data_IF_509903662777
#
_entry.id   IF_509903662777
#
_cell.length_a   1.000
_cell.length_b   1.000
_cell.length_c   1.000
_cell.angle_alpha   90.00
_cell.angle_beta   90.00
_cell.angle_gamma   90.00
#
_symmetry.space_group_name_H-M   'P 1'
#
loop_
_entity.id
_entity.type
_entity.pdbx_description
1 polymer ?
#
# COMPACT_ATOMS: atom_id res chain seq x y z
N UNK A 1 -19.18 8.01 12.98
CA UNK A 1 -18.13 7.71 14.52
C UNK A 1 -16.79 7.63 13.96
N UNK A 2 -16.02 7.90 14.09
CA UNK A 2 -14.56 7.75 14.05
C UNK A 2 -14.05 7.79 14.91
N UNK A 3 -13.56 5.81 14.81
CA UNK A 3 -13.14 5.38 15.93
C UNK A 3 -11.24 6.11 15.43
N UNK A 4 -10.57 6.56 16.50
CA UNK A 4 -9.36 6.85 16.89
C UNK A 4 -8.15 5.61 15.71
N UNK A 5 -7.97 6.28 14.94
CA UNK A 5 -7.14 5.03 14.48
C UNK A 5 -5.92 5.01 14.91
N UNK A 6 -5.56 3.93 15.45
CA UNK A 6 -4.32 3.56 16.04
C UNK A 6 -3.37 2.69 15.45
N UNK A 7 -2.29 3.24 14.98
CA UNK A 7 -0.90 2.90 14.34
C UNK A 7 -0.84 1.04 15.11
N UNK A 8 -0.63 0.50 14.48
CA UNK A 8 0.41 -0.59 14.89
C UNK A 8 1.69 -1.42 14.17
N UNK A 9 2.00 -1.70 14.73
CA UNK A 9 3.56 -2.33 14.48
C UNK A 9 3.47 -4.14 14.29
N UNK A 10 4.16 -4.59 13.63
CA UNK A 10 4.15 -6.11 13.73
C UNK A 10 5.61 -6.63 12.79
N UNK A 11 6.39 -7.57 13.68
CA UNK A 11 7.61 -7.76 12.65
C UNK A 11 6.85 -8.81 11.76
N UNK A 12 7.69 -8.70 10.42
CA UNK A 12 7.06 -9.78 9.38
C UNK A 12 7.42 -10.65 9.72
N UNK A 13 6.26 -11.37 9.86
CA UNK A 13 6.56 -13.43 9.57
C UNK A 13 6.52 -14.13 8.56
N UNK A 14 6.72 -13.49 7.29
CA UNK A 14 7.09 -14.41 5.97
C UNK A 14 8.07 -14.53 5.59
N UNK A 15 7.78 -15.85 5.27
CA UNK A 15 9.03 -17.11 4.86
C UNK A 15 8.65 -16.71 3.39
N UNK A 16 9.70 -16.07 2.58
CA UNK A 16 9.88 -15.92 1.43
C UNK A 16 8.35 -16.33 0.73
N UNK A 17 7.57 -16.02 0.28
CA UNK A 17 6.24 -16.44 -0.49
C UNK A 17 6.60 -15.60 -2.29
N UNK A 18 6.56 -16.18 -2.95
CA UNK A 18 6.82 -15.92 -4.16
C UNK A 18 5.59 -15.31 -4.85
N UNK A 19 4.58 -15.17 -4.36
CA UNK A 19 3.02 -14.28 -4.43
C UNK A 19 2.63 -14.87 -6.12
N UNK A 20 2.43 -15.96 -5.95
CA UNK A 20 2.18 -16.70 -7.52
C UNK A 20 0.47 -16.21 -7.32
N UNK A 21 0.11 -16.37 -8.69
CA UNK A 21 -1.44 -15.84 -9.05
C UNK A 21 -2.36 -16.74 -8.78
N UNK A 22 -2.02 -17.82 -8.61
CA UNK A 22 -3.30 -18.86 -7.45
C UNK A 22 -3.10 -18.58 -6.56
N UNK A 23 -2.49 -18.31 -5.59
CA UNK A 23 -2.32 -17.55 -4.23
C UNK A 23 -2.40 -18.38 -3.25
N UNK A 24 -2.12 -19.92 -3.90
CA UNK A 24 -2.34 -21.13 -2.92
C UNK A 24 -1.13 -20.75 -1.75
N UNK A 25 -0.29 -20.25 -1.61
CA UNK A 25 0.59 -19.42 -0.69
C UNK A 25 -0.01 -19.39 0.48
N UNK A 26 -1.11 -18.31 0.37
CA UNK A 26 -2.40 -18.09 1.58
C UNK A 26 -3.88 -19.31 1.98
N UNK A 27 -3.18 -20.38 1.84
CA UNK A 27 -3.83 -21.55 2.13
C UNK A 27 -3.08 -22.46 3.03
N UNK A 28 -2.73 -22.75 3.82
CA UNK A 28 -2.05 -23.77 4.64
C UNK A 28 -2.99 -25.41 4.76
N UNK A 29 -2.43 -26.29 4.86
CA UNK A 29 -2.03 -27.61 4.98
C UNK A 29 -3.59 -28.12 6.10
N UNK A 30 -3.73 -27.31 6.74
CA UNK A 30 -4.56 -27.63 7.95
C UNK A 30 -5.87 -26.71 7.99
N UNK A 31 -5.75 -25.79 7.03
CA UNK A 31 -7.38 -24.98 7.50
C UNK A 31 -8.37 -25.66 6.83
N UNK A 32 -9.35 -25.20 7.24
CA UNK A 32 -10.46 -25.54 6.47
C UNK A 32 -11.30 -24.71 5.56
N UNK A 33 -11.82 -25.75 4.20
CA UNK A 33 -11.38 -25.77 3.22
C UNK A 33 -11.47 -24.31 2.27
N UNK A 34 -12.66 -23.51 2.72
CA UNK A 34 -12.71 -22.33 1.79
C UNK A 34 -12.74 -20.91 2.41
N UNK A 35 -13.69 -20.67 3.56
CA UNK A 35 -13.87 -19.32 4.38
C UNK A 35 -12.30 -18.66 4.76
N UNK A 36 -11.98 -19.42 5.03
CA UNK A 36 -10.73 -18.95 5.88
C UNK A 36 -9.53 -18.15 4.68
N UNK A 37 -9.47 -19.52 2.92
CA UNK A 37 -8.54 -18.75 2.49
C UNK A 37 -9.14 -17.11 1.90
N UNK A 38 -10.98 -17.63 1.43
CA UNK A 38 -11.38 -16.39 0.93
C UNK A 38 -11.02 -15.13 1.72
N UNK A 39 -10.79 -15.52 3.08
CA UNK A 39 -10.49 -14.21 4.19
C UNK A 39 -9.17 -13.66 3.37
N UNK A 40 -8.46 -14.61 3.43
CA UNK A 40 -6.59 -14.28 3.31
C UNK A 40 -6.56 -13.92 1.63
N UNK A 41 -7.69 -14.48 0.81
CA UNK A 41 -7.88 -13.67 -0.82
C UNK A 41 -7.86 -12.00 -0.68
N UNK A 42 -8.85 -11.99 0.82
CA UNK A 42 -9.44 -10.48 0.79
C UNK A 42 -8.34 -9.66 1.44
N UNK A 43 -7.13 -10.32 1.58
CA UNK A 43 -6.17 -9.34 2.96
C UNK A 43 -5.91 -8.59 2.34
N UNK A 44 -5.92 -7.07 2.55
CA UNK A 44 -5.21 -6.11 2.06
C UNK A 44 -3.43 -5.87 1.73
N UNK A 45 -3.08 -6.96 3.03
CA UNK A 45 -1.62 -7.00 2.91
C UNK A 45 -1.15 -8.09 2.20
N UNK A 46 -1.97 -8.36 1.11
CA UNK A 46 -1.67 -9.45 -0.12
C UNK A 46 -0.69 -10.39 0.51
N UNK A 47 0.78 -10.77 -0.03
CA UNK A 47 1.38 -11.70 0.70
C UNK A 47 1.78 -11.74 2.13
N UNK A 48 1.56 -10.25 2.58
CA UNK A 48 2.00 -10.36 4.18
C UNK A 48 0.54 -10.50 4.84
N UNK A 49 -0.20 -11.49 4.40
CA UNK A 49 -1.47 -11.94 5.18
C UNK A 49 -1.71 -12.43 6.65
N UNK A 50 -0.18 -13.18 6.95
CA UNK A 50 -0.21 -13.88 7.92
C UNK A 50 0.39 -12.48 9.04
N UNK A 51 0.97 -11.25 8.69
CA UNK A 51 1.35 -10.55 9.80
C UNK A 51 0.00 -9.76 9.88
N UNK A 52 -1.11 -9.19 9.34
CA UNK A 52 -1.96 -9.45 9.70
C UNK A 52 -2.73 -10.10 10.24
N UNK A 53 -2.94 -10.94 10.38
CA UNK A 53 -3.37 -12.08 11.14
C UNK A 53 -2.81 -12.30 12.85
N UNK A 54 -1.56 -12.15 12.71
CA UNK A 54 -0.87 -11.82 14.14
C UNK A 54 -0.88 -10.44 14.52
N UNK A 55 -1.30 -9.20 13.43
CA UNK A 55 -1.30 -7.60 14.25
C UNK A 55 -2.33 -7.80 14.60
N UNK A 56 -2.45 -7.39 16.65
CA UNK A 56 -3.06 -7.03 17.68
C UNK A 56 -3.17 -8.69 18.24
N UNK A 57 -2.43 -9.87 17.95
CA UNK A 57 -2.50 -10.86 19.21
C UNK A 57 -1.30 -10.75 20.02
N UNK A 58 -0.92 -10.82 21.40
CA UNK A 58 0.40 -10.80 21.56
C UNK A 58 1.22 -11.28 21.46
N UNK A 59 1.94 -11.17 19.98
CA UNK A 59 3.43 -11.75 20.14
C UNK A 59 4.38 -11.98 21.25
N UNK A 60 4.70 -12.74 21.34
CA UNK A 60 5.96 -12.95 21.97
C UNK A 60 7.21 -12.70 21.29
N UNK A 61 7.34 -11.91 20.67
CA UNK A 61 8.66 -11.03 20.33
C UNK A 61 9.81 -10.22 21.16
N UNK A 62 10.58 -10.53 21.63
CA UNK A 62 11.65 -10.04 22.53
C UNK A 62 11.61 -8.76 22.11
N UNK A 63 11.75 -8.46 20.75
CA UNK A 63 11.49 -7.03 20.41
C UNK A 63 10.39 -6.29 21.37
N UNK A 64 9.25 -6.34 20.81
CA UNK A 64 7.78 -6.40 21.79
C UNK A 64 8.16 -6.33 22.83
N UNK A 65 8.50 -6.95 23.88
CA UNK A 65 8.91 -7.21 25.68
C UNK A 65 9.98 -6.30 25.81
N UNK A 66 10.97 -6.10 24.80
CA UNK A 66 11.98 -4.56 25.44
C UNK A 66 10.76 -3.59 24.75
N UNK A 67 10.54 -3.28 24.10
CA UNK A 67 9.45 -1.75 23.84
C UNK A 67 8.44 -1.56 24.49
N UNK A 68 7.91 -2.82 25.30
CA UNK A 68 6.93 -2.83 26.35
C UNK A 68 7.68 -2.14 27.84
N UNK A 69 9.35 -2.29 27.74
CA UNK A 69 9.88 -1.91 29.12
C UNK A 69 9.58 -0.60 29.52
N UNK A 70 9.64 0.24 28.74
CA UNK A 70 9.85 2.01 28.82
C UNK A 70 9.59 2.84 27.64
N UNK A 71 9.04 3.66 27.41
CA UNK A 71 8.87 4.94 26.59
C UNK A 71 10.18 4.93 25.76
N UNK A 72 11.39 5.17 26.67
CA UNK A 72 12.33 5.62 25.43
C UNK A 72 13.35 3.89 24.79
N UNK A 73 12.92 3.38 25.29
CA UNK A 73 13.19 1.71 24.97
C UNK A 73 12.49 1.87 23.49
N UNK A 74 11.04 1.76 23.87
CA UNK A 74 9.74 1.66 22.68
C UNK A 74 10.69 2.88 21.28
N UNK A 75 10.97 3.86 21.88
CA UNK A 75 11.11 5.04 20.87
C UNK A 75 12.48 4.74 19.90
N UNK A 76 13.52 4.07 21.20
CA UNK A 76 14.86 3.48 20.40
C UNK A 76 14.92 2.50 19.49
N UNK A 77 13.57 1.68 19.80
CA UNK A 77 13.83 0.42 18.92
C UNK A 77 12.74 0.34 17.87
N UNK A 78 11.51 1.33 17.83
CA UNK A 78 10.74 1.50 16.27
C UNK A 78 11.79 2.82 15.18
N UNK A 79 13.06 3.82 16.66
CA UNK A 79 13.97 4.28 15.29
C UNK A 79 15.04 3.58 14.91
N UNK A 80 15.21 2.65 15.16
CA UNK A 80 15.84 1.69 14.52
C UNK A 80 15.32 1.07 13.70
N UNK A 81 14.18 0.44 14.05
CA UNK A 81 13.89 -0.24 13.17
C UNK A 81 13.32 0.04 11.64
N UNK A 82 13.08 1.51 11.94
CA UNK A 82 12.57 2.59 10.67
C UNK A 82 13.63 2.72 9.98
N UNK A 83 14.91 2.46 10.43
CA UNK A 83 16.42 2.85 9.53
C UNK A 83 17.00 1.58 9.00
N UNK A 84 16.60 0.70 9.76
CA UNK A 84 17.35 -0.67 9.26
C UNK A 84 15.95 -1.62 8.32
N UNK A 85 14.73 -0.85 8.78
CA UNK A 85 13.82 -2.86 8.13
C UNK A 85 13.03 -1.73 6.51
N UNK A 86 12.23 -2.19 6.19
CA UNK A 86 11.34 -1.95 5.01
C UNK A 86 10.47 -1.61 6.21
N UNK A 87 9.81 -0.41 5.69
CA UNK A 87 8.53 -0.30 6.27
C UNK A 87 7.07 -0.42 5.17
N UNK A 88 6.18 -1.45 5.72
CA UNK A 88 5.14 -1.84 4.84
C UNK A 88 4.31 -1.02 5.05
N UNK A 89 3.27 -0.71 4.05
CA UNK A 89 2.40 0.72 3.97
C UNK A 89 1.05 -0.52 3.17
N UNK A 90 -0.11 -0.84 3.72
CA UNK A 90 -1.01 -1.79 3.13
C UNK A 90 -2.56 -0.37 2.68
N UNK A 91 -2.32 0.08 3.26
CA UNK A 91 -3.70 1.35 3.15
C UNK A 91 -3.57 2.87 3.18
N UNK A 92 -4.10 3.24 2.29
CA UNK A 92 -4.31 4.55 2.06
C UNK A 92 -4.53 5.67 3.43
N UNK A 93 -5.53 4.82 3.82
CA UNK A 93 -5.82 5.68 5.22
C UNK A 93 -4.33 5.68 6.38
N UNK A 94 -3.93 4.68 6.25
CA UNK A 94 -2.82 4.46 7.01
C UNK A 94 -1.12 5.94 6.70
N UNK A 95 -1.78 6.11 5.57
CA UNK A 95 -0.40 7.13 5.35
C UNK A 95 -1.11 8.40 5.34
N UNK A 96 -2.31 8.59 5.29
CA UNK A 96 -2.56 9.90 5.45
C UNK A 96 -1.92 10.24 7.36
N UNK A 97 -2.96 9.22 8.07
CA UNK A 97 -2.30 9.16 9.32
C UNK A 97 -0.65 9.69 9.82
N UNK A 98 0.17 8.68 8.82
CA UNK A 98 1.60 8.61 9.10
C UNK A 98 2.07 10.40 8.54
N UNK A 99 1.91 11.04 7.45
CA UNK A 99 2.00 12.02 6.62
C UNK A 99 1.88 12.89 7.23
N UNK A 100 -0.05 12.83 8.28
CA UNK A 100 -0.65 14.31 9.07
C UNK A 100 0.19 14.30 10.15
N UNK A 101 0.25 13.54 10.78
CA UNK A 101 0.89 13.34 11.79
C UNK A 101 2.58 14.70 12.19
N UNK A 102 3.33 14.66 10.86
CA UNK A 102 4.22 15.13 10.42
C UNK A 102 3.73 17.00 10.79
N UNK A 103 2.56 17.29 10.55
CA UNK A 103 2.20 18.76 10.45
C UNK A 103 1.19 18.93 11.47
N UNK A 104 0.93 18.18 13.04
CA UNK A 104 -0.70 18.19 13.29
C UNK A 104 -0.61 19.30 14.34
N UNK A 105 -1.99 19.56 14.26
CA UNK A 105 -2.60 20.99 14.91
C UNK A 105 -2.86 20.28 16.42
N UNK A 106 -2.91 21.01 17.40
CA UNK A 106 -2.94 20.70 18.75
C UNK A 106 -3.94 19.93 19.49
N UNK A 107 -5.10 20.09 18.27
CA UNK A 107 -6.63 19.09 18.86
C UNK A 107 -6.42 18.09 18.39
N UNK A 108 -5.43 17.38 18.00
CA UNK A 108 -5.55 15.90 17.75
C UNK A 108 -5.34 15.09 19.17
N UNK A 109 -5.69 14.24 19.65
CA UNK A 109 -4.78 13.52 20.88
C UNK A 109 -4.61 12.43 20.45
N UNK A 110 -2.96 12.50 19.68
CA UNK A 110 -2.33 11.65 19.49
C UNK A 110 -1.90 10.54 20.23
N UNK A 111 -1.99 9.19 20.11
CA UNK A 111 -1.16 8.56 21.61
C UNK A 111 -0.05 8.50 21.12
N UNK A 112 1.18 8.45 22.80
CA UNK A 112 2.44 9.09 22.26
C UNK A 112 2.78 7.55 21.69
N UNK A 113 2.27 6.26 21.40
CA UNK A 113 3.31 5.20 20.76
C UNK A 113 2.96 5.78 19.00
N UNK A 114 1.42 6.41 18.55
CA UNK A 114 1.54 7.08 17.46
C UNK A 114 2.53 8.10 17.10
N UNK A 115 2.68 9.04 17.98
CA UNK A 115 3.68 10.10 17.73
C UNK A 115 4.95 9.34 17.36
N UNK A 116 5.54 8.47 18.08
CA UNK A 116 6.77 7.32 18.07
C UNK A 116 7.11 7.21 16.96
N UNK A 117 5.99 6.59 16.24
CA UNK A 117 6.00 5.88 14.95
C UNK A 117 5.99 6.75 13.93
N UNK A 118 5.19 7.67 14.01
CA UNK A 118 5.38 8.85 12.86
C UNK A 118 6.45 9.60 13.03
N UNK A 119 7.23 9.85 13.93
CA UNK A 119 8.54 10.33 14.28
C UNK A 119 9.64 9.56 13.48
N UNK A 120 9.35 8.18 13.77
CA UNK A 120 10.20 7.15 13.78
C UNK A 120 10.35 6.84 12.38
N UNK A 121 9.25 7.28 11.24
CA UNK A 121 8.91 7.61 10.04
C UNK A 121 9.72 7.99 9.39
N UNK A 122 10.23 9.38 9.92
CA UNK A 122 11.14 9.83 8.97
C UNK A 122 12.33 9.66 8.89
N UNK A 123 12.85 8.56 9.58
CA UNK A 123 13.72 7.78 9.44
C UNK A 123 13.90 6.99 8.17
N UNK A 124 12.93 6.10 7.67
CA UNK A 124 12.50 5.44 6.73
C UNK A 124 13.63 5.34 5.39
N UNK A 125 14.30 4.42 5.40
CA UNK A 125 14.95 4.64 4.09
C UNK A 125 14.69 3.65 2.98
N UNK A 126 13.53 2.82 3.30
CA UNK A 126 13.13 1.52 2.53
C UNK A 126 11.66 1.63 3.04
N UNK A 127 10.39 1.84 1.57
CA UNK A 127 9.14 2.01 1.98
C UNK A 127 8.72 1.59 0.73
N UNK A 128 8.05 0.10 1.36
CA UNK A 128 6.98 -0.40 0.25
C UNK A 128 5.14 -0.14 0.90
N UNK A 129 4.97 -0.04 -0.59
CA UNK A 129 3.49 0.63 -0.78
C UNK A 129 2.70 -0.65 -1.35
N UNK A 130 1.67 -1.16 -0.89
CA UNK A 130 1.17 -2.38 -1.33
C UNK A 130 -0.30 -2.06 -1.45
N UNK A 131 -0.88 -1.17 -2.36
CA UNK A 131 -1.83 -0.75 -2.41
C UNK A 131 -2.94 -1.63 -3.40
N UNK A 132 -4.12 -2.37 -2.59
CA UNK A 132 -4.97 -2.66 -3.38
C UNK A 132 -6.53 -1.93 -3.23
N UNK A 133 -6.82 -1.46 -4.46
CA UNK A 133 -7.91 -0.51 -3.82
C UNK A 133 -9.36 -0.95 -5.10
N UNK A 134 -10.65 -0.58 -4.57
CA UNK A 134 -11.81 -0.92 -5.41
C UNK A 134 -10.94 0.01 -7.08
N UNK A 135 -11.81 -0.46 -8.11
CA UNK A 135 -11.73 -0.10 -9.06
C UNK A 135 -12.36 1.99 -9.17
N UNK A 136 -13.37 1.89 -8.90
CA UNK A 136 -13.97 3.19 -8.73
C UNK A 136 -13.16 4.22 -8.17
N UNK A 137 -11.99 3.58 -7.37
CA UNK A 137 -11.31 4.61 -6.52
C UNK A 137 -10.27 4.96 -7.20
N UNK A 138 -9.85 3.94 -8.50
CA UNK A 138 -8.68 4.07 -9.80
C UNK A 138 -9.58 5.21 -10.98
N UNK A 139 -10.91 5.30 -11.66
CA UNK A 139 -11.35 6.15 -11.66
C UNK A 139 -11.93 7.33 -11.79
N UNK A 140 -11.93 7.47 -9.81
CA UNK A 140 -12.09 8.86 -9.09
C UNK A 140 -10.78 9.98 -9.19
N UNK A 141 -9.42 8.78 -9.20
CA UNK A 141 -8.08 9.50 -9.20
C UNK A 141 -7.85 9.96 -10.40
N UNK A 142 -8.05 9.40 -11.07
CA UNK A 142 -7.42 9.51 -12.84
C UNK A 142 -8.59 10.57 -13.13
N UNK A 143 -9.86 10.63 -12.88
CA UNK A 143 -10.96 11.61 -13.20
C UNK A 143 -10.31 13.00 -12.77
N UNK A 144 -10.00 12.96 -11.01
CA UNK A 144 -9.52 14.30 -10.70
C UNK A 144 -7.96 14.89 -11.75
N UNK A 145 -6.89 13.81 -11.62
CA UNK A 145 -5.95 14.31 -11.96
C UNK A 145 -6.14 14.74 -13.30
N UNK A 146 -6.78 14.37 -14.27
CA UNK A 146 -7.08 14.89 -15.51
C UNK A 146 -7.38 16.42 -15.87
N UNK A 147 -7.94 16.50 -14.81
CA UNK A 147 -8.12 18.11 -14.62
C UNK A 147 -6.60 19.06 -14.81
N UNK A 148 -6.64 19.89 -15.97
CA UNK A 148 -5.86 20.72 -16.32
C UNK A 148 -5.57 21.49 -15.10
N UNK A 149 -7.04 22.31 -14.90
CA UNK A 149 -6.44 23.62 -13.42
C UNK A 149 -7.13 22.96 -12.11
N UNK A 150 -7.03 21.66 -11.80
CA UNK A 150 -6.88 21.11 -10.13
C UNK A 150 -6.60 21.66 -9.36
N UNK A 151 -6.36 23.29 -8.43
CA UNK A 151 -5.13 23.44 -7.77
C UNK A 151 -4.47 21.90 -6.80
N UNK A 152 -3.43 22.01 -6.57
CA UNK A 152 -2.76 20.65 -5.78
C UNK A 152 -4.03 21.26 -4.52
N UNK A 153 -4.50 19.96 -3.90
CA UNK A 153 -5.91 20.29 -2.52
C UNK A 153 -5.19 21.16 -1.56
N UNK A 154 -5.35 22.43 -1.18
CA UNK A 154 -4.70 23.09 -0.56
C UNK A 154 -6.08 23.03 0.69
N UNK A 155 -6.82 22.41 0.59
CA UNK A 155 -7.80 22.23 1.50
C UNK A 155 -7.11 21.59 3.03
N UNK A 156 -8.22 22.70 3.90
CA UNK A 156 -8.31 22.49 5.25
C UNK A 156 -8.15 21.07 6.00
N UNK A 157 -7.45 20.50 7.01
CA UNK A 157 -7.38 19.36 7.51
C UNK A 157 -8.69 18.71 7.65
N UNK A 158 -9.73 19.54 7.83
CA UNK A 158 -10.64 19.13 8.52
C UNK A 158 -12.09 18.62 7.92
N UNK A 159 -11.81 18.53 6.75
CA UNK A 159 -12.98 17.87 5.74
C UNK A 159 -12.49 16.81 4.67
N UNK A 160 -11.76 15.83 5.18
CA UNK A 160 -11.35 14.80 3.65
C UNK A 160 -11.13 13.29 4.01
N UNK A 161 -11.89 12.85 3.59
CA UNK A 161 -12.18 11.53 3.62
C UNK A 161 -12.18 10.47 2.36
N UNK A 162 -12.13 11.68 0.99
CA UNK A 162 -11.84 11.33 0.03
C UNK A 162 -10.53 10.55 -0.82
N UNK A 163 -10.50 9.52 -0.96
CA UNK A 163 -9.34 8.50 -0.98
C UNK A 163 -8.42 9.31 -2.44
N UNK A 164 -9.06 10.10 -3.45
CA UNK A 164 -8.55 10.73 -4.50
C UNK A 164 -7.59 11.62 -3.55
N UNK A 165 -8.15 12.41 -2.26
CA UNK A 165 -7.54 13.82 -1.95
C UNK A 165 -5.99 13.12 -1.10
N UNK A 166 -6.42 11.67 -0.79
CA UNK A 166 -5.13 11.39 0.09
C UNK A 166 -4.21 10.74 -0.45
N UNK A 167 -4.62 9.92 -1.94
CA UNK A 167 -3.31 9.49 -2.99
C UNK A 167 -3.26 10.99 -3.10
N UNK A 168 -3.32 12.51 -3.60
CA UNK A 168 -2.32 13.18 -3.87
C UNK A 168 -1.88 13.65 -3.19
N UNK A 169 -2.17 13.75 -1.96
CA UNK A 169 -1.16 14.16 -0.37
C UNK A 169 -0.30 13.09 -0.26
N UNK A 170 -0.32 12.14 -0.85
CA UNK A 170 0.45 11.08 -0.43
C UNK A 170 2.42 11.27 -0.80
N UNK A 171 2.27 11.35 -1.83
CA UNK A 171 3.32 11.87 -3.02
C UNK A 171 4.61 12.72 -2.72
N UNK A 172 4.02 13.99 -2.10
CA UNK A 172 4.91 15.18 -1.88
C UNK A 172 5.19 14.89 -0.36
N UNK A 173 4.53 13.95 0.39
CA UNK A 173 5.05 13.86 1.97
C UNK A 173 6.18 12.45 2.04
N UNK A 174 5.64 11.60 1.02
CA UNK A 174 6.81 10.32 0.57
C UNK A 174 8.30 11.23 0.17
N UNK A 175 8.04 12.04 -1.08
CA UNK A 175 9.05 12.69 -1.55
C UNK A 175 9.95 13.74 -0.35
N UNK A 176 9.02 14.13 0.59
CA UNK A 176 9.80 15.13 1.51
C UNK A 176 10.60 14.02 2.70
N UNK A 177 10.75 13.18 2.73
CA UNK A 177 11.43 12.23 3.61
C UNK A 177 13.06 12.14 3.41
N UNK A 178 13.79 12.61 4.55
CA UNK A 178 15.17 13.07 4.48
C UNK A 178 16.13 11.98 3.86
N UNK A 179 15.44 10.37 4.74
CA UNK A 179 16.33 9.22 4.73
C UNK A 179 15.97 8.33 3.15
N UNK A 180 15.11 9.03 2.75
CA UNK A 180 14.19 7.54 1.62
C UNK A 180 15.25 7.15 0.67
N UNK A 181 15.64 6.19 0.16
CA UNK A 181 16.56 5.46 -0.46
C UNK A 181 15.94 4.63 -1.59
N UNK A 182 14.62 3.80 -0.68
CA UNK A 182 13.82 2.89 -2.11
C UNK A 182 12.67 3.18 -1.69
N UNK A 183 11.37 3.49 -2.45
CA UNK A 183 10.26 3.15 -2.48
C UNK A 183 9.70 2.11 -3.68
N UNK A 184 9.17 1.35 -3.27
CA UNK A 184 8.38 0.65 -3.96
C UNK A 184 6.63 0.56 -3.82
N UNK A 185 6.97 0.91 -4.70
CA UNK A 185 4.78 0.67 -4.98
C UNK A 185 4.15 -0.60 -5.89
N UNK A 186 3.54 -1.31 -5.22
CA UNK A 186 2.67 -2.26 -5.84
C UNK A 186 0.87 -2.09 -5.96
N UNK A 187 0.63 -1.71 -6.77
CA UNK A 187 -0.71 -1.36 -7.40
C UNK A 187 -2.01 -2.90 -7.36
N UNK A 188 -2.80 -2.92 -7.07
CA UNK A 188 -3.85 -3.76 -7.51
C UNK A 188 -5.22 -3.33 -7.21
N UNK A 189 -6.25 -3.72 -7.95
CA UNK A 189 -7.70 -3.63 -7.20
C UNK A 189 -7.97 -5.06 -7.32
N UNK A 190 -9.36 -4.79 -6.08
CA UNK A 190 -9.89 -6.29 -5.08
C UNK A 190 -11.11 -6.47 -5.94
N UNK A 191 -11.36 -6.14 -6.96
CA UNK A 191 -12.19 -6.40 -8.20
C UNK A 191 -11.67 -8.25 -8.98
N UNK A 192 -12.78 -8.87 -9.94
CA UNK A 192 -12.66 -9.95 -10.68
C UNK A 192 -12.34 -9.13 -12.26
N UNK A 193 -12.60 -7.99 -12.45
CA UNK A 193 -12.37 -7.64 -13.40
C UNK A 193 -10.80 -7.03 -14.19
N UNK A 194 -10.58 -7.29 -15.51
CA UNK A 194 -9.33 -6.99 -16.17
C UNK A 194 -8.75 -5.77 -14.99
N UNK A 195 -7.16 -5.34 -14.88
CA UNK A 195 -6.56 -4.32 -14.57
C UNK A 195 -6.67 -3.51 -15.99
N UNK A 196 -6.86 -3.92 -17.57
CA UNK A 196 -7.10 -2.65 -18.21
C UNK A 196 -8.17 -2.16 -17.89
N UNK A 197 -8.84 -2.52 -17.33
CA UNK A 197 -9.81 -0.83 -16.63
C UNK A 197 -9.09 0.67 -16.11
N UNK A 198 -8.04 0.22 -15.79
CA UNK A 198 -7.05 1.15 -14.59
C UNK A 198 -6.49 2.33 -16.00
N UNK A 199 -6.67 3.35 -15.81
CA UNK A 199 -5.53 4.26 -16.57
C UNK A 199 -4.38 4.97 -15.60
N UNK A 200 -3.22 3.58 -16.45
CA UNK A 200 -2.15 3.49 -15.49
C UNK A 200 -1.56 5.29 -15.43
N UNK A 201 -1.40 5.56 -16.69
CA UNK A 201 -1.03 6.95 -16.80
C UNK A 201 -1.36 7.98 -16.29
N UNK A 202 -2.84 8.25 -16.17
CA UNK A 202 -3.54 9.32 -15.28
C UNK A 202 -2.53 9.16 -14.05
N UNK A 203 -3.47 7.61 -13.46
CA UNK A 203 -2.90 7.39 -12.01
C UNK A 203 -1.34 7.88 -11.05
N UNK A 204 -0.52 7.12 -12.41
CA UNK A 204 0.72 7.69 -11.58
C UNK A 204 1.77 8.63 -12.39
N UNK A 205 1.51 9.38 -13.44
CA UNK A 205 2.25 10.09 -14.17
C UNK A 205 2.74 11.32 -13.32
N UNK A 206 1.28 12.18 -12.67
CA UNK A 206 1.07 12.95 -12.10
C UNK A 206 2.17 12.96 -10.05
N UNK A 207 1.45 11.60 -9.52
CA UNK A 207 1.94 11.49 -8.45
C UNK A 207 4.16 11.21 -8.53
N UNK A 208 4.66 10.75 -9.55
CA UNK A 208 5.89 10.45 -10.01
C UNK A 208 6.74 11.89 -10.11
N UNK A 209 6.03 12.55 -10.82
CA UNK A 209 6.58 13.99 -10.85
C UNK A 209 7.24 14.18 -9.35
N UNK A 210 6.63 14.11 -8.26
CA UNK A 210 6.99 14.74 -7.05
C UNK A 210 8.53 14.35 -6.61
N UNK A 211 9.16 13.20 -7.30
CA UNK A 211 10.16 12.20 -7.21
C UNK A 211 11.24 12.40 -8.27
N UNK A 212 11.05 13.89 -9.51
CA UNK A 212 11.74 13.99 -10.35
C UNK A 212 12.73 14.49 -10.05
N UNK A 213 13.20 15.42 -8.75
CA UNK A 213 13.98 16.09 -8.36
C UNK A 213 15.04 15.28 -7.58
N UNK A 214 14.35 13.98 -7.23
CA UNK A 214 15.03 13.27 -6.29
C UNK A 214 16.15 11.89 -6.71
N UNK A 215 17.09 11.98 -7.61
CA UNK A 215 18.02 11.18 -8.44
C UNK A 215 18.55 10.27 -7.11
N UNK A 216 18.28 10.11 -5.92
CA UNK A 216 18.63 9.30 -5.14
C UNK A 216 17.94 8.55 -4.42
N UNK A 217 16.81 8.62 -5.00
CA UNK A 217 15.31 7.51 -4.54
C UNK A 217 15.08 6.76 -5.67
N UNK A 218 15.59 5.36 -5.27
CA UNK A 218 15.27 4.45 -6.43
C UNK A 218 13.53 3.96 -6.22
N UNK A 219 12.82 4.07 -7.42
CA UNK A 219 11.77 3.76 -7.48
C UNK A 219 11.45 2.24 -8.35
N UNK A 220 10.82 1.30 -7.54
CA UNK A 220 10.91 0.35 -8.01
C UNK A 220 8.48 0.32 -8.22
N UNK A 221 8.21 -0.13 -8.98
CA UNK A 221 6.78 0.04 -9.85
C UNK A 221 6.54 -1.31 -10.09
N UNK A 222 5.66 -2.12 -9.33
CA UNK A 222 4.87 -3.04 -9.43
C UNK A 222 3.42 -2.89 -9.72
N UNK A 223 3.20 -3.43 -11.13
CA UNK A 223 1.83 -3.26 -11.99
C UNK A 223 1.68 -4.75 -12.39
N UNK A 224 -0.12 -5.00 -12.23
CA UNK A 224 -0.51 -6.16 -12.70
C UNK A 224 0.05 -6.70 -14.39
N UNK A 225 0.43 -7.55 -14.91
CA UNK A 225 0.51 -7.94 -16.12
C UNK A 225 -1.00 -7.58 -17.19
N UNK A 226 -0.50 -7.02 -18.20
CA UNK A 226 -1.55 -6.80 -19.07
C UNK A 226 -1.20 -7.37 -20.03
N UNK A 227 -1.82 -8.94 -20.58
CA UNK A 227 -1.97 -9.74 -21.26
C UNK A 227 -2.87 -8.57 -22.94
N UNK A 228 -1.86 -8.52 -23.67
CA UNK A 228 -1.90 -7.85 -25.29
C UNK A 228 -1.40 -9.01 -26.45
N UNK A 229 -1.88 -9.18 -26.90
CA UNK A 229 -1.75 -10.32 -28.02
C UNK A 229 -0.67 -9.51 -29.07
N UNK A 230 -0.41 -8.50 -29.18
CA UNK A 230 0.47 -7.59 -29.94
C UNK A 230 1.79 -6.99 -28.84
N UNK A 231 2.65 -7.01 -29.28
CA UNK A 231 3.55 -5.95 -28.33
C UNK A 231 3.19 -4.58 -27.95
N UNK A 232 3.38 -4.84 -26.38
CA UNK A 232 2.44 -3.18 -26.01
C UNK A 232 3.54 -2.30 -26.37
N UNK A 233 3.12 -1.41 -26.88
CA UNK A 233 4.01 0.36 -27.36
C UNK A 233 4.41 0.80 -26.45
N UNK A 234 5.17 0.53 -25.51
CA UNK A 234 6.25 1.00 -24.23
C UNK A 234 5.53 2.05 -23.67
N UNK A 235 4.35 1.98 -23.19
CA UNK A 235 3.10 2.94 -22.69
C UNK A 235 3.71 3.86 -21.41
N UNK A 236 5.14 3.39 -20.92
CA UNK A 236 5.33 4.56 -19.99
C UNK A 236 6.68 4.64 -20.14
N UNK A 237 7.49 3.75 -20.82
CA UNK A 237 8.72 4.27 -21.26
C UNK A 237 8.68 5.30 -22.11
N UNK A 238 8.11 5.58 -23.00
CA UNK A 238 8.21 6.11 -24.44
C UNK A 238 8.24 8.13 -23.60
N UNK A 239 7.67 8.45 -22.50
CA UNK A 239 7.52 9.75 -22.02
C UNK A 239 8.75 10.20 -21.53
N UNK A 240 9.64 11.23 -21.71
CA UNK A 240 10.63 11.70 -21.28
C UNK A 240 10.73 12.46 -20.17
N UNK A 241 9.46 11.88 -19.07
CA UNK A 241 9.74 12.85 -17.80
C UNK A 241 9.05 11.76 -16.89
N UNK A 242 9.61 10.17 -17.46
CA UNK A 242 9.77 9.31 -15.90
C UNK A 242 10.88 9.32 -15.31
N UNK A 243 11.18 9.65 -13.72
CA UNK A 243 12.37 9.73 -13.10
C UNK A 243 13.38 8.48 -13.59
N UNK A 244 14.60 8.74 -14.02
CA UNK A 244 15.72 8.43 -14.14
C UNK A 244 16.08 6.85 -13.10
N UNK A 245 15.25 6.72 -11.92
CA UNK A 245 15.58 5.64 -11.45
C UNK A 245 14.32 4.61 -11.31
N UNK A 246 13.28 5.11 -11.89
CA UNK A 246 12.38 4.21 -12.38
C UNK A 246 12.12 2.44 -12.70
N UNK A 247 11.89 1.97 -12.05
CA UNK A 247 12.06 0.16 -12.38
C UNK A 247 10.52 0.26 -12.65
N UNK A 248 10.00 -0.74 -13.72
CA UNK A 248 8.54 -1.00 -13.81
C UNK A 248 9.11 -2.64 -13.94
N UNK A 249 8.09 -3.07 -13.00
CA UNK A 249 7.95 -4.77 -12.96
C UNK A 249 6.64 -5.43 -12.99
N UNK A 250 6.43 -6.03 -13.86
CA UNK A 250 4.72 -6.69 -14.02
C UNK A 250 4.74 -8.05 -13.32
N UNK A 251 3.63 -8.20 -12.73
CA UNK A 251 2.61 -9.69 -11.95
C UNK A 251 1.53 -10.14 -12.68
N UNK A 252 1.55 -11.72 -12.33
CA UNK A 252 -0.14 -12.22 -12.71
C UNK A 252 -0.57 -11.92 -11.67
N UNK A 253 -1.71 -11.39 -11.89
CA UNK A 253 -2.75 -11.13 -10.75
C UNK A 253 -3.05 -12.08 -10.39
N UNK A 254 -3.91 -12.15 -8.86
CA UNK A 254 -4.75 -12.89 -8.51
C UNK A 254 -5.75 -13.44 -9.09
N UNK A 255 -5.93 -14.78 -9.48
CA UNK A 255 -7.29 -15.07 -10.12
C UNK A 255 -8.03 -16.27 -9.22
N UNK A 256 -7.95 -16.38 -8.02
CA UNK A 256 -9.10 -16.40 -6.96
C UNK A 256 -9.77 -15.55 -6.14
N UNK A 257 -11.06 -15.37 -6.38
CA UNK A 257 -11.28 -14.19 -5.72
C UNK A 257 -12.93 -14.39 -4.65
N UNK A 258 -12.72 -13.61 -3.56
CA UNK A 258 -14.01 -14.03 -2.49
C UNK A 258 -15.21 -14.12 -3.37
N UNK A 259 -15.81 -14.81 -3.36
CA UNK A 259 -17.98 -14.51 -3.66
C UNK A 259 -18.64 -14.39 -2.39
N UNK A 260 -19.61 -14.07 -2.01
CA UNK A 260 -20.86 -13.84 -0.75
C UNK A 260 -21.46 -14.68 -2.01
N UNK A 261 -22.32 -15.75 -1.59
CA UNK A 261 -23.16 -16.32 -1.97
C UNK A 261 -24.80 -16.00 -0.67
N UNK A 262 -25.61 -16.32 -1.68
CA UNK A 262 -27.14 -16.07 -1.09
C UNK A 262 -27.36 -16.34 0.20
N UNK A 263 -26.63 -17.59 0.60
CA UNK A 263 -27.11 -17.83 1.61
C UNK A 263 -25.74 -17.28 2.83
N UNK A 264 -25.41 -16.41 2.44
CA UNK A 264 -24.25 -15.49 3.33
C UNK A 264 -22.83 -16.42 4.03
N UNK A 265 -22.46 -17.56 2.88
CA UNK A 265 -21.17 -18.04 2.71
C UNK A 265 -20.78 -17.78 1.83
N UNK A 266 -19.21 -17.59 1.92
CA UNK A 266 -18.13 -17.27 1.16
C UNK A 266 -17.40 -18.25 0.81
N UNK A 267 -17.69 -17.94 -0.59
CA UNK A 267 -17.24 -19.14 -1.47
C UNK A 267 -15.85 -18.62 -2.17
N UNK A 268 -15.47 -19.08 -3.47
CA UNK A 268 -14.25 -18.56 -4.02
C UNK A 268 -14.49 -19.14 -5.80
N UNK A 269 -14.68 -17.79 -6.47
CA UNK A 269 -14.20 -17.99 -7.71
C UNK A 269 -13.08 -18.17 -8.42
N UNK A 270 -13.24 -18.69 -9.54
CA UNK A 270 -11.84 -18.79 -10.74
C UNK A 270 -11.81 -17.65 -11.71
N UNK A 271 -11.26 -16.65 -11.70
CA UNK A 271 -11.03 -15.51 -13.07
C UNK A 271 -10.24 -15.98 -13.70
N UNK A 272 -9.98 -15.79 -15.08
CA UNK A 272 -8.67 -15.80 -15.79
C UNK A 272 -8.48 -14.33 -16.38
N UNK A 273 -7.71 -13.85 -15.69
CA UNK A 273 -7.49 -11.99 -15.97
C UNK A 273 -8.10 -11.80 -17.60
N UNK A 274 -8.67 -11.13 -17.80
CA UNK A 274 -9.28 -11.30 -19.42
C UNK A 274 -8.00 -11.01 -20.51
N UNK A 275 -8.02 -12.18 -21.20
CA UNK A 275 -6.73 -11.54 -22.36
C UNK A 275 -7.52 -10.82 -23.20
N UNK A 276 -7.82 -9.55 -23.79
CA UNK A 276 -8.03 -8.83 -25.01
C UNK A 276 -7.39 -9.78 -26.42
N UNK A 277 -8.82 -10.31 -26.94
CA UNK A 277 -8.93 -11.51 -28.27
C UNK A 277 -9.31 -10.12 -29.13
#
# INVERSE_FOLDING_TARGET
>A
MNKNAVLRLSSCVNVNLTGDCYCFDRRRTDDPPQEIWARRLQSPWGIHWRCEELSGKPQHSSAWSLMASCKSIFQDIVNMMARQCTVHIAHLATMDVVFSGQKSNPQMHQTYIDQCITTAFSETKDLDLMLRLPPSTYDDIARDLSRPDAPLPLVPLHQQTSPVVRWARVWPAIAALPRLRRLHLKLDHDSESSWLIVNEQAILLRPLFAFSAQPRVQIYLSLPEVTHEEPPVSSLRENTWVPVSLRLNRFPRQRFFPERRIDGSIGIVYEEDVRLI
#
